data_IF_689431952733
#
_entry.id   IF_689431952733
#
_cell.length_a   1.000
_cell.length_b   1.000
_cell.length_c   1.000
_cell.angle_alpha   90.00
_cell.angle_beta   90.00
_cell.angle_gamma   90.00
#
_symmetry.space_group_name_H-M   'P 1'
#
loop_
_entity.id
_entity.type
_entity.pdbx_description
1 polymer ?
#
# COMPACT_ATOMS: atom_id res chain seq x y z
N UNK A 1 -0.85 4.64 13.00
CA UNK A 1 -2.45 4.29 12.53
C UNK A 1 -2.82 2.79 12.87
N UNK A 2 -3.45 3.00 13.31
CA UNK A 2 -3.81 1.47 14.02
C UNK A 2 -4.35 0.85 12.60
N UNK A 3 -4.13 -0.91 12.90
CA UNK A 3 -4.50 -1.48 11.74
C UNK A 3 -6.22 -1.70 11.87
N UNK A 4 -6.80 -1.92 12.59
CA UNK A 4 -8.42 -1.22 12.34
C UNK A 4 -8.79 -0.24 11.74
N UNK A 5 -7.78 0.84 11.59
CA UNK A 5 -8.18 2.17 11.15
C UNK A 5 -7.94 1.96 10.06
N UNK A 6 -6.79 1.44 9.34
CA UNK A 6 -6.36 0.74 7.91
C UNK A 6 -7.26 0.25 7.14
N UNK A 7 -7.88 -0.65 7.64
CA UNK A 7 -8.92 -2.04 7.12
C UNK A 7 -10.10 -1.17 7.04
N UNK A 8 -10.28 -0.12 7.73
CA UNK A 8 -11.50 0.71 7.42
C UNK A 8 -11.26 1.40 6.21
N UNK A 9 -10.13 1.95 5.95
CA UNK A 9 -9.95 2.97 5.29
C UNK A 9 -10.05 2.20 3.75
N UNK A 10 -9.43 0.88 3.74
CA UNK A 10 -9.23 -0.10 3.06
C UNK A 10 -10.74 -0.86 2.17
N UNK A 11 -11.76 -0.70 3.24
CA UNK A 11 -12.70 -1.20 3.09
C UNK A 11 -13.67 -0.45 2.51
N UNK A 12 -13.56 1.27 2.60
CA UNK A 12 -14.13 2.25 2.28
C UNK A 12 -13.85 2.95 0.76
N UNK A 13 -12.66 2.49 0.57
CA UNK A 13 -12.10 2.69 -0.81
C UNK A 13 -12.57 1.73 -2.11
N UNK A 14 -12.94 2.82 -2.89
CA UNK A 14 -13.46 2.57 -4.15
C UNK A 14 -12.08 2.14 -5.26
N UNK A 15 -10.94 2.91 -5.62
CA UNK A 15 -9.96 2.77 -5.95
C UNK A 15 -8.39 2.28 -5.19
N UNK A 16 -8.25 0.75 -5.36
CA UNK A 16 -7.06 0.44 -4.72
C UNK A 16 -6.29 -0.59 -5.60
N UNK A 17 -4.70 -0.55 -5.97
CA UNK A 17 -4.27 -1.64 -6.23
C UNK A 17 -3.11 -1.98 -5.19
N UNK A 18 -2.87 -3.39 -6.01
CA UNK A 18 -2.11 -4.34 -5.09
C UNK A 18 -1.05 -4.85 -5.72
N UNK A 19 0.41 -5.03 -5.36
CA UNK A 19 1.64 -5.21 -5.73
C UNK A 19 2.52 -4.08 -6.20
N UNK A 20 3.78 -4.42 -5.96
CA UNK A 20 4.94 -3.37 -5.40
C UNK A 20 5.05 -2.27 -7.57
N UNK A 21 4.81 -3.23 -8.32
CA UNK A 21 5.00 -2.80 -9.37
C UNK A 21 3.94 -2.07 -9.63
N UNK A 22 2.70 -2.66 -9.23
CA UNK A 22 1.82 -1.36 -9.47
C UNK A 22 1.47 -0.04 -8.95
N UNK A 23 1.62 -0.23 -7.57
CA UNK A 23 1.79 0.94 -6.83
C UNK A 23 2.86 2.21 -7.34
N UNK A 24 4.15 1.36 -7.87
CA UNK A 24 4.97 2.40 -8.17
C UNK A 24 4.63 3.29 -9.56
N UNK A 25 3.89 2.75 -10.17
CA UNK A 25 3.23 3.03 -11.54
C UNK A 25 2.15 4.42 -11.28
N UNK A 26 1.27 3.85 -10.23
CA UNK A 26 0.59 4.90 -9.70
C UNK A 26 1.01 5.66 -8.84
N UNK A 27 2.15 5.78 -7.89
CA UNK A 27 2.91 6.91 -7.33
C UNK A 27 3.26 7.98 -8.75
N UNK A 28 3.83 6.99 -9.52
CA UNK A 28 4.21 8.26 -10.99
C UNK A 28 3.12 8.41 -11.48
N UNK A 29 1.99 8.59 -11.70
CA UNK A 29 1.44 9.15 -12.07
C UNK A 29 0.63 10.25 -10.88
N UNK A 30 1.02 10.35 -9.65
CA UNK A 30 0.42 11.19 -8.93
C UNK A 30 -0.89 10.72 -8.43
N UNK A 31 -1.50 9.64 -8.52
CA UNK A 31 -2.97 9.14 -8.20
C UNK A 31 -3.21 8.51 -7.13
N UNK A 32 -2.04 8.44 -5.89
CA UNK A 32 -2.16 7.66 -4.18
C UNK A 32 -2.42 8.53 -3.73
N UNK A 33 -2.93 8.25 -2.97
CA UNK A 33 -3.60 8.71 -1.67
C UNK A 33 -2.59 8.33 -0.26
N UNK A 34 -2.70 6.87 -0.14
CA UNK A 34 -2.05 6.87 0.77
C UNK A 34 -1.00 5.20 0.28
N UNK A 35 -0.21 4.55 0.70
CA UNK A 35 0.37 3.51 0.67
C UNK A 35 1.00 2.48 1.64
N UNK A 36 0.39 1.78 1.54
CA UNK A 36 0.37 0.02 2.58
C UNK A 36 2.42 -0.28 2.51
N UNK A 37 2.82 -0.97 3.29
CA UNK A 37 4.23 -1.90 2.92
C UNK A 37 3.58 -2.87 3.93
N UNK A 38 4.20 -4.46 3.86
CA UNK A 38 4.65 -5.27 4.93
C UNK A 38 5.90 -5.13 5.82
N UNK A 39 5.85 -5.30 6.82
CA UNK A 39 6.75 -5.70 7.65
C UNK A 39 7.68 -6.79 7.38
N UNK A 40 7.21 -7.72 7.57
CA UNK A 40 7.84 -8.64 6.51
C UNK A 40 8.30 -8.76 5.45
N UNK A 41 8.27 -8.45 4.60
CA UNK A 41 8.43 -8.11 3.10
C UNK A 41 9.56 -8.32 2.95
N UNK A 42 10.84 -8.09 1.89
CA UNK A 42 11.69 -7.82 2.12
C UNK A 42 12.11 -6.75 1.20
N UNK A 43 13.48 -6.09 2.24
CA UNK A 43 13.60 -4.72 2.00
C UNK A 43 13.80 -4.35 0.74
N UNK A 44 14.45 -4.84 -0.41
CA UNK A 44 14.55 -4.66 -1.53
C UNK A 44 13.54 -4.53 -2.26
N UNK A 45 12.69 -5.47 -1.78
CA UNK A 45 11.46 -5.18 -2.41
C UNK A 45 10.51 -3.69 -2.65
N UNK A 46 10.27 -3.48 -1.07
CA UNK A 46 9.43 -2.26 -0.52
C UNK A 46 10.62 -1.13 -0.40
N UNK A 47 11.84 -0.90 -0.81
CA UNK A 47 12.47 0.16 -0.26
C UNK A 47 12.44 1.36 -1.64
N UNK A 48 12.09 0.60 -2.75
CA UNK A 48 11.69 1.54 -4.27
C UNK A 48 10.44 2.43 -3.94
N UNK A 49 9.45 1.66 -3.07
CA UNK A 49 8.32 2.46 -2.93
C UNK A 49 8.38 3.53 -1.57
N UNK A 50 8.98 2.77 -0.61
CA UNK A 50 9.34 3.90 0.77
C UNK A 50 10.00 5.11 -0.50
N UNK A 51 11.35 4.72 -0.82
CA UNK A 51 11.98 6.44 -1.40
C UNK A 51 10.79 7.08 -1.83
N UNK A 52 9.75 6.52 -2.87
CA UNK A 52 8.97 7.12 -3.87
C UNK A 52 8.31 8.11 -2.91
N UNK A 53 7.57 6.99 -1.99
CA UNK A 53 6.36 7.69 -1.08
C UNK A 53 7.37 9.23 -0.24
N UNK A 54 8.26 9.00 0.41
CA UNK A 54 9.32 9.89 0.75
C UNK A 54 9.17 11.32 -0.35
N UNK A 55 9.88 11.02 -1.36
CA UNK A 55 10.40 12.01 -2.59
C UNK A 55 8.67 12.39 -3.19
N UNK A 56 7.50 12.05 -2.74
CA UNK A 56 6.40 12.40 -3.01
C UNK A 56 5.10 13.21 -1.85
N UNK A 57 6.14 12.99 -0.75
CA UNK A 57 4.92 13.15 0.50
C UNK A 57 4.11 12.64 0.54
N UNK A 58 3.87 11.43 0.44
CA UNK A 58 2.51 10.38 0.64
C UNK A 58 2.37 9.22 2.05
N UNK A 59 2.06 9.27 2.62
CA UNK A 59 1.38 9.01 3.63
C UNK A 59 1.59 7.36 3.74
N UNK A 60 2.55 6.80 4.28
CA UNK A 60 3.08 5.34 4.32
C UNK A 60 2.29 4.57 5.67
N UNK A 61 1.74 3.51 5.22
CA UNK A 61 1.56 3.14 6.50
C UNK A 61 2.02 1.32 6.83
N UNK A 62 2.67 1.28 7.82
CA UNK A 62 3.43 -0.26 7.98
C UNK A 62 2.24 -1.68 8.19
N UNK A 63 2.52 -2.51 7.62
CA UNK A 63 1.01 -3.64 8.62
C UNK A 63 2.31 -4.54 8.51
N UNK A 64 1.62 -5.19 9.78
CA UNK A 64 2.74 -6.82 10.17
C UNK A 64 2.90 -7.24 9.56
N UNK A 65 2.32 -7.69 8.48
CA UNK A 65 2.89 -8.93 7.90
C UNK A 65 2.11 -8.50 6.19
N UNK A 66 3.15 -9.90 5.33
CA UNK A 66 2.39 -9.91 3.80
C UNK A 66 0.75 -10.44 3.97
N UNK A 67 0.42 -11.61 4.58
CA UNK A 67 -0.19 -12.22 4.75
C UNK A 67 -1.62 -11.42 4.93
N UNK A 68 -1.51 -10.52 6.35
CA UNK A 68 -2.43 -9.56 6.85
C UNK A 68 -2.68 -8.26 5.74
N UNK A 69 -1.54 -7.84 4.54
CA UNK A 69 -1.94 -6.79 4.03
C UNK A 69 -2.56 -7.55 2.79
N UNK A 70 -2.36 -8.89 2.20
CA UNK A 70 -3.09 -9.55 1.45
C UNK A 70 -4.64 -9.42 1.65
N UNK A 71 -4.99 -9.62 3.36
CA UNK A 71 -6.37 -10.38 3.33
C UNK A 71 -6.81 -8.80 3.50
N UNK A 72 -6.49 -7.91 3.74
CA UNK A 72 -6.76 -6.24 4.35
C UNK A 72 -7.54 -6.00 2.68
N UNK A 73 -6.58 -6.09 1.85
CA UNK A 73 -7.39 -5.69 0.31
C UNK A 73 -7.75 -6.86 -0.47
N UNK A 74 -8.07 -7.59 0.54
CA UNK A 74 -9.46 -8.74 -0.36
C UNK A 74 -8.85 -10.07 -1.38
N UNK A 75 -7.24 -9.97 -1.28
CA UNK A 75 -6.92 -11.23 -2.21
C UNK A 75 -6.52 -12.37 -1.29
N UNK A 76 -6.29 -13.23 -1.96
CA UNK A 76 -5.98 -14.50 -1.30
C UNK A 76 -4.94 -14.77 -1.22
N UNK A 77 -3.61 -14.38 -1.95
CA UNK A 77 -2.06 -14.51 -1.60
C UNK A 77 -1.55 -13.44 -0.99
N UNK A 78 -0.48 -13.22 -0.61
CA UNK A 78 0.38 -12.35 0.15
C UNK A 78 0.58 -11.54 -0.57
N UNK A 79 0.98 -9.80 -0.15
CA UNK A 79 1.03 -8.42 -0.64
C UNK A 79 2.15 -7.99 0.20
N UNK A 80 3.31 -7.65 -0.36
CA UNK A 80 4.47 -6.64 0.19
C UNK A 80 3.92 -5.48 -0.13
N UNK A 81 3.30 -4.84 -0.75
CA UNK A 81 2.96 -3.12 -0.93
C UNK A 81 1.66 -3.24 -1.32
N UNK A 82 0.78 -2.42 -1.11
CA UNK A 82 -0.78 -2.13 -2.04
C UNK A 82 -0.33 -0.47 -1.86
N UNK A 83 -1.74 -0.33 -2.48
CA UNK A 83 -1.90 1.81 -2.08
C UNK A 83 -3.37 1.56 -2.78
N UNK A 84 -3.88 2.96 -1.90
CA UNK A 84 -4.99 3.50 -2.22
C UNK A 84 -5.12 4.49 -2.66
N UNK A 85 -5.82 4.55 -4.10
CA UNK A 85 -5.87 5.41 -5.16
C UNK A 85 -7.01 6.82 -4.62
N UNK A 86 -6.43 8.19 -4.63
CA UNK A 86 -7.18 9.33 -4.90
C UNK A 86 -8.94 9.09 -5.88
N UNK A 87 -9.65 9.27 -5.54
CA UNK A 87 -10.85 9.45 -5.89
C UNK A 87 -11.18 10.64 -6.83
N UNK A 88 -11.52 9.97 -8.31
CA UNK A 88 -12.15 11.29 -8.83
C UNK A 88 -13.33 12.00 -9.31
#
# INVERSE_FOLDING_TARGET
MEDQVAEDLVNNSRYKVVGTKQTLKALEKGEVQRVFIAGDADDKVIRPVVSACEAKGIDLHRVDSMARLGKMFGIKVKAATAAILEEK
#
